data_IF_040600558723
#
_entry.id   IF_040600558723
#
_cell.length_a   1.000
_cell.length_b   1.000
_cell.length_c   1.000
_cell.angle_alpha   90.00
_cell.angle_beta   90.00
_cell.angle_gamma   90.00
#
_symmetry.space_group_name_H-M   'P 1'
#
loop_
_entity.id
_entity.type
_entity.pdbx_description
1 polymer ?
#
# COMPACT_ATOMS: atom_id res chain seq x y z
N UNK A 1 3.04 3.40 17.50
CA UNK A 1 3.75 3.67 16.24
C UNK A 1 5.49 4.09 16.93
N UNK A 2 6.33 3.46 16.43
CA UNK A 2 7.85 3.01 16.53
C UNK A 2 7.98 4.12 16.74
N UNK A 3 9.52 4.62 17.51
CA UNK A 3 10.28 5.82 17.64
C UNK A 3 11.02 5.91 16.31
N UNK A 4 11.67 4.64 15.41
CA UNK A 4 12.01 4.99 14.25
C UNK A 4 11.15 4.94 13.11
N UNK A 5 9.87 4.99 13.24
CA UNK A 5 8.98 5.46 12.13
C UNK A 5 8.76 6.87 12.51
N UNK A 6 8.50 7.52 13.52
CA UNK A 6 8.83 8.76 14.06
C UNK A 6 9.90 9.67 13.54
N UNK A 7 10.97 8.88 14.03
CA UNK A 7 12.17 9.78 13.32
C UNK A 7 12.73 9.71 11.62
N UNK A 8 12.07 8.97 11.15
CA UNK A 8 12.26 8.42 9.87
C UNK A 8 11.11 10.14 8.91
N UNK A 9 9.86 9.62 9.35
CA UNK A 9 9.08 11.04 9.04
C UNK A 9 9.65 12.38 9.16
N UNK A 10 9.85 12.57 10.66
CA UNK A 10 10.53 14.34 10.89
C UNK A 10 9.53 14.73 11.68
N UNK A 11 9.84 15.43 12.24
CA UNK A 11 8.43 16.42 13.28
C UNK A 11 7.82 17.68 12.15
N UNK A 12 7.83 18.09 10.98
CA UNK A 12 6.99 18.84 10.14
C UNK A 12 6.28 17.94 9.78
N UNK A 13 4.90 18.59 10.48
CA UNK A 13 3.64 17.95 10.48
C UNK A 13 2.69 18.04 9.13
N UNK A 14 3.67 19.24 8.18
CA UNK A 14 2.74 19.64 6.57
C UNK A 14 3.62 19.27 6.06
N UNK A 15 4.57 18.43 5.79
CA UNK A 15 5.57 17.49 5.49
C UNK A 15 4.95 16.81 3.82
N UNK A 16 3.85 16.18 4.45
CA UNK A 16 2.80 15.39 3.72
C UNK A 16 1.20 15.58 3.85
N UNK A 17 0.91 16.46 3.01
CA UNK A 17 -0.80 16.99 2.47
C UNK A 17 -1.33 15.75 2.71
N UNK A 18 -1.35 14.83 2.49
CA UNK A 18 -2.22 13.65 3.00
C UNK A 18 -1.76 11.84 3.52
N UNK A 19 -2.12 11.30 3.57
CA UNK A 19 -1.47 9.66 3.84
C UNK A 19 -0.92 8.76 2.66
N UNK A 20 -1.52 9.49 1.70
CA UNK A 20 -1.24 8.79 0.27
C UNK A 20 0.24 9.05 0.01
N UNK A 21 0.70 10.05 0.38
CA UNK A 21 2.00 10.82 0.43
C UNK A 21 3.17 9.85 1.09
N UNK A 22 2.77 9.77 2.44
CA UNK A 22 3.76 9.19 3.08
C UNK A 22 3.69 7.60 2.88
N UNK A 23 3.01 6.85 2.11
CA UNK A 23 2.94 5.78 1.12
C UNK A 23 3.56 5.93 0.43
N UNK A 24 3.53 6.74 -0.49
CA UNK A 24 4.59 6.84 -1.68
C UNK A 24 5.82 6.61 -1.40
N UNK A 25 6.03 7.94 -0.23
CA UNK A 25 7.62 7.92 -0.20
C UNK A 25 8.33 7.14 1.10
N UNK A 26 7.41 6.26 1.65
CA UNK A 26 7.58 4.66 1.89
C UNK A 26 7.64 3.66 1.79
N UNK A 27 7.28 4.04 0.32
CA UNK A 27 7.04 3.00 -0.87
C UNK A 27 6.46 2.01 -0.64
N UNK A 28 5.26 2.03 0.36
CA UNK A 28 4.09 1.10 0.48
C UNK A 28 2.97 1.19 -0.73
N UNK A 29 2.83 2.33 -1.19
CA UNK A 29 1.92 2.66 -2.19
C UNK A 29 2.68 2.12 -3.31
N UNK A 30 1.85 1.29 -4.47
CA UNK A 30 2.30 0.82 -5.97
C UNK A 30 2.23 1.99 -6.53
N UNK A 31 2.67 1.95 -7.94
CA UNK A 31 3.05 2.87 -9.10
C UNK A 31 2.25 2.37 -10.06
N UNK A 32 0.84 2.59 -10.27
CA UNK A 32 -0.03 2.62 -11.64
C UNK A 32 0.40 3.49 -12.71
N UNK A 33 0.75 2.90 -13.70
CA UNK A 33 0.97 3.42 -15.46
C UNK A 33 -0.01 2.60 -16.28
N UNK A 34 -0.74 3.33 -16.82
CA UNK A 34 -1.85 3.46 -18.05
C UNK A 34 -1.33 4.58 -18.88
N UNK A 35 -1.59 3.65 -19.74
CA UNK A 35 -1.94 3.97 -21.73
C UNK A 35 -2.91 3.45 -22.42
N UNK A 36 -3.93 4.35 -21.88
CA UNK A 36 -5.22 4.02 -23.03
C UNK A 36 -5.67 2.28 -23.02
N UNK A 37 -4.78 1.67 -23.62
CA UNK A 37 -5.35 0.08 -23.60
C UNK A 37 -4.40 -0.73 -22.86
N UNK A 38 -3.62 -0.09 -22.13
CA UNK A 38 -3.24 -1.35 -21.36
C UNK A 38 -3.07 -0.34 -20.02
N UNK A 39 -2.88 -0.93 -19.03
CA UNK A 39 -2.55 -0.70 -17.39
C UNK A 39 -1.72 -1.90 -17.12
N UNK A 40 -0.73 -1.67 -15.79
CA UNK A 40 0.09 -2.04 -15.64
C UNK A 40 0.43 -1.14 -13.81
N UNK A 41 0.36 -2.31 -12.69
CA UNK A 41 0.35 -1.88 -11.22
C UNK A 41 2.08 -2.44 -10.73
N UNK A 42 2.91 -1.94 -10.78
CA UNK A 42 4.21 -2.07 -10.01
C UNK A 42 4.98 -1.69 -8.48
N UNK A 43 5.75 -2.14 -8.14
CA UNK A 43 5.96 -2.01 -6.80
C UNK A 43 7.08 -0.61 -7.33
N UNK A 44 7.78 0.21 -6.31
CA UNK A 44 8.19 1.17 -6.10
C UNK A 44 9.56 0.92 -5.43
N UNK A 45 10.45 0.75 -6.65
CA UNK A 45 11.78 0.70 -5.93
C UNK A 45 13.34 1.92 -5.53
N UNK A 46 12.50 3.02 -6.05
CA UNK A 46 12.95 4.35 -5.26
C UNK A 46 12.23 4.72 -4.33
N UNK A 47 12.65 4.52 -2.96
CA UNK A 47 11.81 5.16 -1.69
C UNK A 47 12.38 4.91 -0.38
N UNK A 48 12.41 6.04 1.14
CA UNK A 48 12.76 5.70 1.80
C UNK A 48 12.97 4.50 2.14
N UNK A 49 14.28 3.67 2.25
CA UNK A 49 14.46 2.32 2.48
C UNK A 49 14.62 2.21 3.92
N UNK A 50 14.45 3.14 4.62
CA UNK A 50 14.73 2.65 6.09
C UNK A 50 13.31 3.09 6.87
N UNK A 51 12.22 4.05 6.25
CA UNK A 51 11.39 4.21 6.72
C UNK A 51 10.26 2.67 6.19
N UNK A 52 10.50 2.26 5.30
CA UNK A 52 10.33 1.00 4.61
C UNK A 52 10.37 0.20 5.20
N UNK A 53 11.38 -0.03 5.52
CA UNK A 53 11.99 -1.03 6.69
C UNK A 53 11.33 -1.16 8.04
N UNK A 54 11.39 -0.09 8.43
CA UNK A 54 10.86 0.52 10.39
C UNK A 54 9.02 0.32 9.88
N UNK A 55 8.51 0.66 8.92
CA UNK A 55 7.54 -0.13 8.90
C UNK A 55 6.77 -0.61 8.21
N UNK A 56 7.11 -1.83 7.84
CA UNK A 56 7.24 -3.16 7.64
C UNK A 56 7.19 -4.30 9.07
N UNK A 57 8.12 -3.81 9.88
CA UNK A 57 8.29 -4.66 10.91
C UNK A 57 7.12 -3.80 12.10
N UNK A 58 6.89 -2.69 12.00
CA UNK A 58 6.00 -2.62 12.80
C UNK A 58 4.39 -2.91 12.42
N UNK A 59 4.34 -2.82 11.08
CA UNK A 59 2.85 -3.83 10.28
C UNK A 59 3.24 -4.87 10.93
N UNK A 60 3.95 -5.88 10.91
CA UNK A 60 4.16 -7.48 11.02
C UNK A 60 3.78 -7.54 12.76
N UNK A 61 4.79 -6.67 13.80
CA UNK A 61 4.36 -6.40 15.08
C UNK A 61 3.04 -6.33 15.20
N UNK A 62 2.31 -5.17 14.58
CA UNK A 62 0.85 -5.23 15.36
C UNK A 62 -0.23 -6.33 14.81
N UNK A 63 0.17 -6.94 13.84
CA UNK A 63 -0.45 -8.33 13.77
C UNK A 63 -0.83 -8.95 15.00
N UNK A 64 0.02 -9.24 16.16
CA UNK A 64 0.01 -9.96 16.94
C UNK A 64 -0.24 -8.55 18.35
N UNK A 65 -0.15 -7.42 18.60
CA UNK A 65 -0.82 -6.86 19.41
C UNK A 65 -1.78 -5.91 19.24
N UNK A 66 -2.38 -6.03 18.42
CA UNK A 66 -3.36 -5.02 17.86
C UNK A 66 -4.62 -6.02 17.20
N UNK A 67 -6.04 -6.61 18.05
CA UNK A 67 -6.99 -7.17 17.29
C UNK A 67 -7.46 -6.80 16.13
N UNK A 68 -7.35 -5.82 16.13
CA UNK A 68 -8.02 -4.55 14.76
C UNK A 68 -7.19 -4.80 13.38
N UNK A 69 -5.60 -5.28 14.03
CA UNK A 69 -4.49 -5.37 12.98
C UNK A 69 -4.77 -6.59 12.25
N UNK A 70 -5.03 -7.21 13.64
CA UNK A 70 -5.43 -8.92 12.92
C UNK A 70 -6.43 -9.23 12.05
N UNK A 71 -7.53 -8.70 12.58
CA UNK A 71 -8.29 -8.87 11.42
C UNK A 71 -8.92 -8.35 10.29
N UNK A 72 -7.95 -7.10 9.97
CA UNK A 72 -7.09 -6.57 8.85
C UNK A 72 -6.50 -7.06 8.48
N UNK A 73 -5.57 -7.76 8.71
CA UNK A 73 -4.58 -8.64 7.98
C UNK A 73 -5.26 -9.64 7.29
N UNK A 74 -6.08 -10.61 8.62
CA UNK A 74 -6.54 -11.96 8.10
C UNK A 74 -7.84 -11.63 6.82
N UNK A 75 -8.36 -10.21 7.04
CA UNK A 75 -9.36 -9.85 5.24
C UNK A 75 -9.07 -9.60 4.17
N UNK A 76 -7.65 -8.69 4.25
CA UNK A 76 -6.36 -9.01 3.18
C UNK A 76 -6.23 -10.47 2.47
N UNK A 77 -5.45 -11.22 3.43
CA UNK A 77 -4.90 -12.44 3.25
C UNK A 77 -5.85 -13.53 2.25
N UNK A 78 -7.24 -13.17 3.26
CA UNK A 78 -8.52 -14.24 2.37
C UNK A 78 -8.94 -13.55 0.70
N UNK A 79 -8.95 -11.98 1.04
CA UNK A 79 -9.23 -11.92 -0.36
C UNK A 79 -8.16 -11.92 -1.32
N UNK A 80 -6.64 -11.65 -1.17
CA UNK A 80 -5.50 -12.86 -2.01
C UNK A 80 -5.87 -13.95 -2.33
N UNK A 81 -6.52 -14.86 -1.77
CA UNK A 81 -6.91 -15.87 -1.89
C UNK A 81 -7.85 -16.30 -2.87
N UNK A 82 -9.13 -15.16 -3.07
CA UNK A 82 -10.41 -15.55 -4.22
C UNK A 82 -9.65 -14.97 -5.30
N UNK A 83 -10.71 -15.52 -6.27
CA UNK A 83 -9.61 -15.72 -7.32
C UNK A 83 -9.97 -14.48 -8.19
N UNK A 84 -9.94 -14.19 -9.27
CA UNK A 84 -9.31 -12.49 -9.62
C UNK A 84 -11.22 -12.58 -10.31
N UNK A 85 -11.99 -11.62 -10.03
CA UNK A 85 -12.61 -11.48 -10.50
C UNK A 85 -13.32 -11.17 -11.74
N UNK A 86 -13.81 -12.05 -12.85
CA UNK A 86 -13.75 -12.45 -14.14
C UNK A 86 -13.78 -10.67 -14.80
N UNK A 87 -12.86 -10.19 -15.55
CA UNK A 87 -13.15 -9.02 -15.78
C UNK A 87 -14.24 -8.48 -16.58
N UNK A 88 -14.85 -7.41 -16.69
CA UNK A 88 -16.31 -6.91 -17.02
C UNK A 88 -16.18 -6.60 -18.44
N UNK A 89 -17.06 -7.90 -19.29
CA UNK A 89 -16.46 -8.23 -20.41
C UNK A 89 -17.10 -6.68 -21.23
N UNK A 90 -15.96 -6.28 -22.14
CA UNK A 90 -15.95 -4.80 -22.44
C UNK A 90 -17.35 -5.27 -23.54
N UNK A 91 -18.15 -4.24 -23.33
CA UNK A 91 -19.93 -4.33 -24.27
C UNK A 91 -19.32 -4.24 -25.25
N UNK A 92 -19.98 -4.95 -26.36
CA UNK A 92 -20.23 -5.04 -27.74
C UNK A 92 -20.45 -3.59 -27.83
N UNK A 93 -19.38 -2.96 -29.16
CA UNK A 93 -19.45 -1.67 -29.75
C UNK A 93 -20.90 -1.98 -30.69
N UNK A 94 -21.94 -1.93 -30.93
CA UNK A 94 -23.17 -2.16 -32.32
C UNK A 94 -22.38 -1.19 -33.16
N UNK A 95 -22.28 -2.30 -34.17
CA UNK A 95 -21.97 -1.69 -35.81
C UNK A 95 -22.47 -0.30 -36.40
#
# INVERSE_FOLDING_TARGET
>A
MPPRVLAEVGDDRTRFADPRGVKAYAGASPITRASGKKSSVTRRRIKNDRLNHAGHLWAFASITASPGAKTHYRRCRDDWHLPPEKPLQPHARPA
#
